data_IF_722514253419
#
_entry.id   IF_722514253419
#
_cell.length_a   1.000
_cell.length_b   1.000
_cell.length_c   1.000
_cell.angle_alpha   90.00
_cell.angle_beta   90.00
_cell.angle_gamma   90.00
#
_symmetry.space_group_name_H-M   'P 1'
#
loop_
_entity.id
_entity.type
_entity.pdbx_description
1 polymer ?
#
# COMPACT_ATOMS: atom_id res chain seq x y z
N UNK A 1 2.44 -8.61 -14.49
CA UNK A 1 1.32 -7.66 -14.98
C UNK A 1 0.32 -7.96 -12.99
N UNK A 2 0.17 -8.81 -12.85
CA UNK A 2 -0.53 -9.05 -11.29
C UNK A 2 0.16 -8.17 -9.75
N UNK A 3 1.83 -8.23 -9.98
CA UNK A 3 2.89 -7.17 -9.27
C UNK A 3 2.93 -5.99 -9.65
N UNK A 4 2.79 -5.65 -10.96
CA UNK A 4 2.26 -4.16 -11.24
C UNK A 4 1.40 -3.38 -10.83
N UNK A 5 -0.21 -4.72 -10.81
CA UNK A 5 -1.51 -3.94 -10.25
C UNK A 5 -1.13 -3.71 -9.10
N UNK A 6 -1.11 -4.49 -8.02
CA UNK A 6 -0.79 -4.28 -6.86
C UNK A 6 0.34 -3.65 -6.39
N UNK A 7 1.23 -2.91 -7.01
CA UNK A 7 1.94 -1.86 -6.73
C UNK A 7 1.18 -0.80 -6.87
N UNK A 8 0.23 -0.35 -8.17
CA UNK A 8 -0.69 0.37 -8.66
C UNK A 8 -1.12 1.09 -7.20
N UNK A 9 -1.57 -0.37 -7.00
CA UNK A 9 -3.05 0.12 -5.99
C UNK A 9 -2.69 0.74 -4.78
N UNK A 10 -1.35 -0.05 -4.02
CA UNK A 10 -0.59 0.49 -2.90
C UNK A 10 -0.30 2.11 -2.66
N UNK A 11 0.31 2.23 -4.11
CA UNK A 11 0.45 3.81 -4.38
C UNK A 11 -0.36 4.44 -4.21
N UNK A 12 -1.98 4.25 -5.16
CA UNK A 12 -3.50 5.04 -5.17
C UNK A 12 -3.48 4.97 -3.73
N UNK A 13 -3.39 4.08 -2.74
CA UNK A 13 -4.50 4.47 -1.50
C UNK A 13 -3.64 4.96 -0.18
N UNK A 14 -2.01 5.47 -0.76
CA UNK A 14 -1.33 6.58 -0.16
C UNK A 14 -1.67 7.68 -0.87
N UNK A 15 -2.16 7.85 -1.80
CA UNK A 15 -2.75 9.05 -2.60
C UNK A 15 -3.52 9.01 -1.94
N UNK A 16 -4.66 8.01 -2.25
CA UNK A 16 -5.98 8.69 -1.31
C UNK A 16 -6.23 9.09 0.04
N UNK A 17 -5.22 8.45 0.75
CA UNK A 17 -5.42 9.03 2.30
C UNK A 17 -4.27 10.91 2.13
N UNK A 18 -3.79 11.15 1.33
CA UNK A 18 -3.08 12.02 1.39
C UNK A 18 -4.00 12.98 0.96
N UNK A 19 -5.10 12.90 -0.08
CA UNK A 19 -6.11 13.47 -0.83
C UNK A 19 -6.77 13.82 -0.07
N UNK A 20 -7.36 13.03 0.57
CA UNK A 20 -8.87 12.82 1.82
C UNK A 20 -8.27 13.85 3.15
N UNK A 21 -7.05 13.15 3.63
CA UNK A 21 -6.35 14.51 4.10
C UNK A 21 -6.80 16.01 4.22
N UNK A 22 -6.46 16.33 3.04
CA UNK A 22 -6.04 17.71 2.34
C UNK A 22 -7.58 18.31 2.09
N UNK A 23 -8.71 17.52 1.17
CA UNK A 23 -9.82 17.65 1.46
C UNK A 23 -11.19 18.11 2.41
N UNK A 24 -10.69 16.63 2.88
CA UNK A 24 -12.19 17.15 4.38
C UNK A 24 -11.58 18.70 4.85
N UNK A 25 -10.73 18.98 4.85
CA UNK A 25 -10.50 20.63 5.57
C UNK A 25 -11.40 21.70 4.85
N UNK A 26 -11.89 21.23 3.49
CA UNK A 26 -12.62 21.88 2.89
C UNK A 26 -14.22 21.35 2.78
N UNK A 27 -14.38 20.33 3.37
CA UNK A 27 -15.59 20.06 3.05
C UNK A 27 -16.51 19.08 1.83
N UNK A 28 -15.29 18.71 0.90
CA UNK A 28 -15.10 17.79 0.04
C UNK A 28 -14.81 16.54 -0.08
N UNK A 29 -15.29 15.54 -0.94
CA UNK A 29 -15.01 14.27 -0.72
C UNK A 29 -14.50 14.48 -1.95
N UNK A 30 -13.30 13.03 -2.23
CA UNK A 30 -12.58 12.38 -3.21
C UNK A 30 -12.95 11.01 -3.56
N UNK A 31 -12.56 11.10 -4.84
CA UNK A 31 -12.27 9.10 -5.33
C UNK A 31 -11.56 9.60 -6.13
N UNK A 32 -10.79 8.21 -6.33
CA UNK A 32 -9.68 8.16 -7.07
C UNK A 32 -9.76 7.31 -8.38
N UNK A 33 -9.36 7.12 -9.50
CA UNK A 33 -10.16 6.26 -11.02
C UNK A 33 -8.62 6.02 -11.57
N UNK A 34 -8.24 4.30 -12.02
CA UNK A 34 -6.87 4.71 -12.43
C UNK A 34 -7.89 3.36 -14.09
N UNK A 35 -6.78 3.28 -14.51
CA UNK A 35 -6.54 2.62 -15.98
C UNK A 35 -5.88 1.36 -15.91
N UNK A 36 -6.10 0.20 -15.84
CA UNK A 36 -5.61 -1.28 -15.84
C UNK A 36 -6.31 -2.35 -16.76
N UNK A 37 -5.60 -2.75 -17.48
CA UNK A 37 -6.15 -3.63 -17.99
C UNK A 37 -7.03 -3.96 -18.79
N UNK A 38 -7.55 -2.79 -19.52
CA UNK A 38 -8.38 -1.64 -20.46
C UNK A 38 -9.36 -1.37 -20.22
N UNK A 39 -9.23 -1.69 -18.74
CA UNK A 39 -10.60 -1.08 -18.00
C UNK A 39 -10.21 0.47 -16.99
N UNK A 40 -11.59 1.02 -16.37
CA UNK A 40 -11.17 1.89 -15.65
C UNK A 40 -11.90 1.45 -14.98
N UNK A 41 -11.10 1.61 -13.37
CA UNK A 41 -11.33 1.01 -12.32
C UNK A 41 -11.35 1.74 -10.63
N UNK A 42 -11.98 2.30 -10.46
CA UNK A 42 -12.95 2.77 -9.15
C UNK A 42 -11.91 1.94 -7.66
N UNK A 43 -10.46 3.12 -7.61
CA UNK A 43 -9.91 2.27 -6.37
C UNK A 43 -10.98 1.74 -4.72
N UNK A 44 -11.97 2.98 -4.79
CA UNK A 44 -13.02 2.74 -3.21
C UNK A 44 -13.75 1.01 -3.68
N UNK A 45 -14.65 1.68 -5.11
CA UNK A 45 -15.99 0.92 -5.25
C UNK A 45 -15.81 0.15 -6.88
N UNK A 46 -15.51 -1.61 -6.14
CA UNK A 46 -15.43 -2.37 -7.45
C UNK A 46 -17.05 -2.65 -8.17
N UNK A 47 -17.71 -1.32 -8.14
CA UNK A 47 -18.52 -1.11 -9.08
C UNK A 47 -18.78 -1.27 -10.40
N UNK A 48 -19.26 -1.26 -11.21
CA UNK A 48 -19.00 -0.75 -12.51
C UNK A 48 -19.33 1.11 -12.52
N UNK A 49 -18.46 1.51 -13.59
CA UNK A 49 -18.57 2.84 -13.79
C UNK A 49 -19.53 3.01 -14.74
N UNK A 50 -20.08 3.90 -14.78
CA UNK A 50 -21.63 4.47 -15.47
C UNK A 50 -20.69 5.02 -16.75
N UNK A 51 -21.40 4.91 -17.93
CA UNK A 51 -20.80 4.90 -19.40
C UNK A 51 -20.54 6.65 -19.52
N UNK A 52 -21.43 7.58 -18.90
CA UNK A 52 -21.17 9.23 -18.74
C UNK A 52 -19.79 8.97 -18.04
N UNK A 53 -19.51 8.06 -16.73
CA UNK A 53 -18.21 8.87 -16.44
C UNK A 53 -17.03 8.24 -17.09
N UNK A 54 -16.72 7.11 -17.77
CA UNK A 54 -15.79 6.50 -18.54
C UNK A 54 -15.44 7.44 -19.93
N UNK A 55 -16.62 8.08 -20.24
CA UNK A 55 -16.29 9.45 -21.60
C UNK A 55 -15.76 10.21 -20.81
N UNK A 56 -16.09 10.82 -19.92
CA UNK A 56 -15.37 11.88 -18.85
C UNK A 56 -13.90 11.65 -18.51
N UNK A 57 -13.54 10.57 -17.93
CA UNK A 57 -12.18 9.60 -17.82
C UNK A 57 -11.21 9.73 -19.08
N UNK A 58 -12.03 9.32 -19.98
CA UNK A 58 -11.27 9.42 -21.32
C UNK A 58 -10.80 10.28 -21.75
N UNK A 59 -12.15 11.63 -21.56
CA UNK A 59 -11.22 12.89 -22.18
C UNK A 59 -10.13 13.62 -21.34
N UNK A 60 -10.84 13.48 -19.63
CA UNK A 60 -9.13 14.00 -19.11
C UNK A 60 -7.69 13.23 -19.38
N UNK A 61 -7.83 11.90 -19.40
CA UNK A 61 -6.74 11.33 -20.62
C UNK A 61 -6.33 11.62 -21.78
N UNK A 62 -7.18 11.34 -22.35
CA UNK A 62 -6.63 12.17 -23.93
C UNK A 62 -5.99 13.71 -23.85
N UNK A 63 -7.10 14.57 -22.90
CA UNK A 63 -6.11 15.95 -22.97
C UNK A 63 -5.12 16.51 -22.18
N UNK A 64 -4.72 15.32 -20.96
CA UNK A 64 -4.28 15.78 -19.57
C UNK A 64 -4.45 17.49 -18.94
N UNK A 65 -5.71 17.60 -18.69
CA UNK A 65 -6.25 18.69 -18.69
C UNK A 65 -6.83 18.45 -17.65
N UNK A 66 -7.46 19.10 -16.54
CA UNK A 66 -8.70 18.94 -15.57
C UNK A 66 -9.58 19.26 -16.16
N UNK A 67 -10.78 18.69 -15.89
CA UNK A 67 -12.34 18.84 -16.21
C UNK A 67 -13.21 19.14 -15.37
N UNK A 68 -13.77 20.60 -15.70
CA UNK A 68 -14.97 20.07 -14.49
C UNK A 68 -16.18 20.10 -15.16
N UNK A 69 -16.94 19.56 -14.36
CA UNK A 69 -18.13 18.43 -14.83
C UNK A 69 -19.20 19.38 -14.62
N UNK A 70 -19.65 19.45 -13.57
CA UNK A 70 -20.48 20.99 -13.14
C UNK A 70 -20.05 21.81 -11.96
N UNK A 71 -20.83 22.41 -11.44
CA UNK A 71 -20.35 23.79 -10.20
C UNK A 71 -20.31 22.78 -9.20
N UNK A 72 -20.25 21.73 -8.83
CA UNK A 72 -19.84 20.89 -7.42
C UNK A 72 -18.43 20.23 -7.49
N UNK A 73 -18.53 19.82 -9.06
CA UNK A 73 -18.11 18.64 -9.38
C UNK A 73 -16.53 18.52 -10.47
N UNK A 74 -15.51 18.06 -10.09
CA UNK A 74 -14.25 18.42 -11.24
C UNK A 74 -13.54 16.85 -10.90
N UNK A 75 -13.02 16.97 -12.36
CA UNK A 75 -11.79 16.13 -12.29
C UNK A 75 -10.78 15.81 -12.97
N UNK A 76 -9.54 15.65 -12.14
CA UNK A 76 -7.95 16.01 -12.25
C UNK A 76 -7.21 14.74 -12.46
N UNK A 77 -6.37 15.31 -13.59
CA UNK A 77 -4.92 14.47 -13.77
C UNK A 77 -3.57 14.40 -12.88
N UNK A 78 -3.80 12.85 -12.29
CA UNK A 78 -2.27 12.89 -11.92
C UNK A 78 -1.10 12.09 -12.70
N UNK A 79 -0.37 12.75 -13.35
CA UNK A 79 0.14 12.13 -14.24
C UNK A 79 1.66 11.25 -13.71
N UNK A 80 1.41 11.93 -12.19
CA UNK A 80 2.79 10.69 -11.89
C UNK A 80 2.56 9.34 -11.68
N UNK A 81 0.89 9.40 -11.34
CA UNK A 81 0.58 7.93 -10.49
C UNK A 81 0.13 7.50 -11.46
N UNK A 82 -0.16 7.98 -12.65
CA UNK A 82 -1.37 7.54 -14.01
C UNK A 82 -2.78 7.46 -13.18
N UNK A 83 -3.51 8.23 -12.81
CA UNK A 83 -4.53 8.27 -12.11
C UNK A 83 -5.27 9.10 -12.71
N UNK A 84 -6.39 9.64 -12.31
CA UNK A 84 -7.57 10.49 -12.02
C UNK A 84 -8.04 10.30 -10.66
N UNK A 85 -8.35 12.00 -10.28
CA UNK A 85 -8.78 12.50 -9.46
C UNK A 85 -10.36 13.13 -9.57
N UNK A 86 -11.58 12.60 -9.01
CA UNK A 86 -12.39 13.68 -8.97
C UNK A 86 -12.95 13.81 -7.57
N UNK A 87 -13.15 15.31 -7.61
CA UNK A 87 -13.33 15.93 -6.38
C UNK A 87 -15.00 16.11 -6.28
N UNK A 88 -15.56 16.14 -5.38
CA UNK A 88 -16.99 16.64 -5.44
C UNK A 88 -17.18 17.10 -3.99
N UNK A 89 -17.85 18.56 -4.14
CA UNK A 89 -18.50 19.47 -2.98
C UNK A 89 -19.73 19.51 -2.91
N UNK A 90 -20.13 19.76 -1.50
CA UNK A 90 -21.66 20.17 -1.39
C UNK A 90 -22.14 21.52 -1.83
N UNK A 91 -21.22 22.48 -2.10
CA UNK A 91 -20.91 23.51 -2.32
C UNK A 91 -20.47 23.98 -3.53
N UNK A 92 -20.72 25.05 -4.20
CA UNK A 92 -19.87 25.47 -5.44
C UNK A 92 -18.94 25.74 -5.35
N UNK A 93 -17.92 24.86 -6.41
CA UNK A 93 -16.51 24.82 -6.17
C UNK A 93 -16.01 26.96 -7.04
N UNK A 94 -15.33 27.35 -6.61
CA UNK A 94 -14.71 28.68 -7.08
C UNK A 94 -13.83 28.24 -8.30
N UNK A 95 -13.98 29.35 -9.16
CA UNK A 95 -12.47 28.92 -10.31
C UNK A 95 -11.26 28.69 -9.54
N UNK A 96 -11.21 30.10 -8.36
CA UNK A 96 -9.77 30.19 -7.57
C UNK A 96 -9.58 28.81 -6.92
N UNK A 97 -10.35 28.06 -6.47
CA UNK A 97 -10.35 26.64 -5.49
C UNK A 97 -9.78 25.61 -6.38
N UNK A 98 -10.17 25.30 -7.65
CA UNK A 98 -10.31 24.68 -9.05
C UNK A 98 -8.56 25.13 -9.26
N UNK A 99 -8.61 26.25 -9.77
CA UNK A 99 -6.83 26.12 -10.01
C UNK A 99 -5.77 26.34 -8.95
N UNK A 100 -5.72 26.28 -7.43
CA UNK A 100 -5.34 26.20 -6.60
C UNK A 100 -5.36 24.84 -6.18
N UNK A 101 -6.22 24.02 -5.99
CA UNK A 101 -6.53 22.58 -5.97
C UNK A 101 -5.62 21.68 -7.34
N UNK A 102 -5.07 22.29 -8.27
CA UNK A 102 -4.23 21.96 -9.23
C UNK A 102 -2.79 21.82 -8.79
N UNK A 103 -2.12 23.00 -8.01
CA UNK A 103 -0.94 23.10 -7.74
C UNK A 103 -0.54 22.31 -6.26
N UNK A 104 -1.82 22.28 -5.91
CA UNK A 104 -1.97 21.67 -4.39
C UNK A 104 -2.05 20.15 -4.76
N UNK A 105 -2.25 19.34 -5.67
CA UNK A 105 -2.59 18.07 -6.12
C UNK A 105 -1.01 17.71 -6.82
N UNK A 106 -0.72 18.44 -7.76
CA UNK A 106 1.03 18.32 -7.62
C UNK A 106 1.88 18.26 -6.25
N UNK A 107 1.82 19.14 -5.29
CA UNK A 107 2.42 18.81 -3.94
C UNK A 107 1.98 17.11 -3.34
N UNK A 108 1.19 17.22 -3.34
CA UNK A 108 0.02 15.78 -3.00
C UNK A 108 1.15 14.46 -3.71
N UNK A 109 1.15 14.71 -5.00
CA UNK A 109 1.81 13.30 -5.72
C UNK A 109 2.82 13.11 -5.44
N UNK A 110 3.44 14.35 -4.98
CA UNK A 110 5.06 14.06 -4.70
C UNK A 110 4.88 13.11 -3.25
N UNK A 111 4.05 14.12 -2.15
CA UNK A 111 4.15 13.53 -0.40
C UNK A 111 3.96 12.20 -0.86
N UNK A 112 2.86 11.68 -1.40
CA UNK A 112 2.28 10.65 -1.67
C UNK A 112 3.28 9.24 -2.51
N UNK A 113 4.20 10.32 -2.96
CA UNK A 113 5.45 9.38 -3.60
C UNK A 113 6.50 9.25 -3.00
N UNK A 114 6.94 10.10 -1.72
CA UNK A 114 8.20 10.24 -0.90
C UNK A 114 7.70 9.20 0.03
N UNK A 115 6.25 9.21 0.80
CA UNK A 115 5.68 8.08 1.27
C UNK A 115 5.55 7.10 0.84
N UNK A 116 5.15 6.30 -0.17
CA UNK A 116 5.68 5.35 -0.72
C UNK A 116 6.69 5.11 -0.68
N UNK A 117 7.75 5.53 -1.08
CA UNK A 117 9.32 5.31 -1.01
C UNK A 117 10.35 5.13 0.18
N UNK A 118 8.92 5.72 1.50
CA UNK A 118 9.53 5.54 2.87
C UNK A 118 9.11 4.06 3.05
N UNK A 119 8.11 3.57 2.74
CA UNK A 119 7.08 2.98 2.98
C UNK A 119 7.86 0.89 2.44
N UNK A 120 8.24 1.34 1.21
CA UNK A 120 8.57 0.57 0.42
C UNK A 120 9.69 0.44 -0.61
N UNK A 121 10.34 -0.59 -0.84
CA UNK A 121 11.86 -0.91 -1.48
C UNK A 121 11.49 -0.47 -2.79
N UNK A 122 11.35 0.54 -3.92
CA UNK A 122 10.96 1.53 -4.85
C UNK A 122 11.42 0.24 -6.14
N UNK A 123 12.61 -0.83 -5.89
CA UNK A 123 12.43 -1.63 -6.95
C UNK A 123 12.02 -2.87 -7.13
N UNK A 124 11.81 -3.68 -5.76
CA UNK A 124 11.06 -4.90 -5.23
C UNK A 124 9.92 -4.37 -4.71
N UNK A 125 9.42 -3.81 -4.12
CA UNK A 125 7.76 -3.27 -3.90
C UNK A 125 7.60 -3.78 -2.66
N UNK A 126 8.77 -4.65 -2.03
CA UNK A 126 8.56 -5.42 -0.17
C UNK A 126 9.03 -4.21 0.45
N UNK A 127 8.60 -4.12 1.39
CA UNK A 127 8.93 -3.30 2.81
C UNK A 127 9.88 -2.77 2.63
N UNK A 128 10.32 -1.46 2.78
CA UNK A 128 11.87 -0.99 3.26
C UNK A 128 11.95 -0.98 4.77
N UNK A 129 13.49 -0.99 4.99
CA UNK A 129 13.94 -1.51 6.41
C UNK A 129 13.14 -0.67 7.40
N UNK A 130 12.97 0.36 7.37
CA UNK A 130 12.22 1.07 8.64
C UNK A 130 10.46 1.09 8.56
N UNK A 131 9.96 1.11 7.61
CA UNK A 131 8.49 -0.06 7.99
C UNK A 131 8.95 -1.44 8.08
N UNK A 132 9.49 -2.04 7.69
CA UNK A 132 9.50 -3.64 8.37
C UNK A 132 9.85 -3.51 9.97
N UNK A 133 10.60 -2.59 10.48
CA UNK A 133 10.98 -2.56 12.21
C UNK A 133 9.50 -2.16 12.68
N UNK A 134 8.68 -0.96 11.89
CA UNK A 134 7.19 -0.44 12.42
C UNK A 134 6.75 -1.98 12.79
N UNK A 135 6.13 -2.54 11.68
CA UNK A 135 5.38 -4.15 11.58
C UNK A 135 6.43 -4.42 12.21
N UNK A 136 7.58 -5.22 12.93
CA UNK A 136 8.00 -5.59 14.04
C UNK A 136 7.34 -5.40 15.43
N UNK A 137 8.08 -3.93 14.98
CA UNK A 137 7.37 -3.42 16.82
C UNK A 137 6.26 -3.40 17.24
N UNK A 138 5.30 -3.26 16.19
CA UNK A 138 3.87 -3.43 16.43
C UNK A 138 2.99 -5.00 17.12
N UNK A 139 4.16 -5.67 16.34
CA UNK A 139 3.85 -7.31 16.39
C UNK A 139 4.59 -7.44 18.13
N UNK A 140 5.86 -6.88 18.54
CA UNK A 140 5.87 -6.96 19.99
C UNK A 140 5.15 -6.96 21.18
N UNK A 141 4.89 -5.49 20.49
CA UNK A 141 4.16 -4.76 21.57
C UNK A 141 2.74 -5.26 21.76
N UNK A 142 2.45 -5.97 21.20
CA UNK A 142 1.03 -6.84 20.67
C UNK A 142 1.05 -8.21 21.66
N UNK A 143 2.32 -8.55 22.21
CA UNK A 143 2.14 -9.77 22.00
C UNK A 143 2.82 -9.54 23.62
N UNK A 144 3.49 -8.31 23.97
CA UNK A 144 3.87 -8.07 24.89
C UNK A 144 2.07 -7.98 26.29
N UNK A 145 1.02 -6.92 25.08
CA UNK A 145 -0.20 -6.96 25.69
C UNK A 145 -0.66 -7.92 25.55
N UNK A 146 -0.77 -8.83 25.14
CA UNK A 146 -1.12 -10.13 25.48
C UNK A 146 -0.51 -10.75 26.56
N UNK A 147 0.43 -11.11 26.96
CA UNK A 147 1.61 -11.74 28.05
C UNK A 147 0.79 -11.05 29.61
N UNK A 148 0.91 -9.45 29.54
CA UNK A 148 -0.11 -8.99 30.76
C UNK A 148 -0.92 -9.15 31.02
N UNK A 149 -1.89 -8.83 30.03
CA UNK A 149 -3.66 -9.18 30.50
C UNK A 149 -3.07 -10.81 30.84
N UNK A 150 -2.59 -11.94 30.77
CA UNK A 150 -3.09 -12.90 30.96
C UNK A 150 -2.43 -13.45 32.37
N UNK A 151 -1.55 -12.17 32.69
CA UNK A 151 -1.22 -12.69 34.24
C UNK A 151 -1.83 -11.92 34.98
N UNK A 152 -2.17 -11.21 34.33
CA UNK A 152 -3.50 -10.01 35.49
C UNK A 152 -4.74 -10.86 35.80
N UNK A 153 -5.44 -11.37 34.44
CA UNK A 153 -6.31 -12.78 34.55
C UNK A 153 -6.32 -14.15 35.84
N UNK A 154 -4.65 -14.84 35.71
CA UNK A 154 -4.45 -15.42 36.18
C UNK A 154 -4.70 -14.88 37.90
N UNK A 155 -4.11 -13.95 38.21
CA UNK A 155 -3.83 -13.33 39.60
C UNK A 155 -5.39 -12.94 40.09
N UNK A 156 -6.71 -13.22 39.28
CA UNK A 156 -8.17 -13.00 39.59
C UNK A 156 -8.88 -14.77 40.18
N UNK A 157 -8.20 -15.57 39.67
CA UNK A 157 -8.93 -16.69 39.71
C UNK A 157 -7.75 -17.78 40.30
N UNK A 158 -8.05 -17.99 42.33
CA UNK A 158 -7.59 -19.07 43.17
C UNK A 158 -8.31 -20.48 42.25
N UNK A 159 -7.51 -21.32 42.09
CA UNK A 159 -7.94 -22.58 41.72
C UNK A 159 -8.34 -23.39 39.94
N UNK A 160 -7.77 -23.29 38.86
CA UNK A 160 -7.63 -24.28 38.23
C UNK A 160 -6.58 -24.22 37.32
N UNK A 161 -5.94 -25.29 37.76
CA UNK A 161 -3.98 -24.77 36.61
C UNK A 161 -4.02 -25.69 35.32
N UNK A 162 -5.25 -25.46 34.50
CA UNK A 162 -5.78 -26.55 33.52
C UNK A 162 -5.74 -25.36 32.27
N UNK A 163 -5.73 -24.35 32.19
CA UNK A 163 -5.55 -23.30 31.08
C UNK A 163 -4.43 -23.50 30.32
N UNK A 164 -4.03 -24.37 29.68
CA UNK A 164 -3.17 -24.73 28.66
C UNK A 164 -2.31 -23.01 27.88
N UNK A 165 -1.36 -22.86 28.48
CA UNK A 165 -0.28 -21.93 27.25
C UNK A 165 -1.29 -22.15 26.03
N UNK A 166 -1.54 -20.96 25.37
CA UNK A 166 -2.23 -21.15 24.15
C UNK A 166 -1.11 -20.46 23.32
N UNK A 167 -0.43 -21.69 22.79
CA UNK A 167 0.64 -22.20 21.48
C UNK A 167 0.43 -21.68 20.69
N UNK A 168 -0.32 -20.55 20.75
CA UNK A 168 -0.37 -19.94 19.17
C UNK A 168 -0.16 -19.07 18.64
N UNK A 169 0.41 -17.64 20.05
CA UNK A 169 0.62 -16.42 19.53
C UNK A 169 2.09 -16.18 19.23
N UNK A 170 3.22 -17.12 18.30
CA UNK A 170 4.21 -17.30 17.64
C UNK A 170 4.41 -15.84 16.74
N UNK A 171 5.76 -15.28 17.24
CA UNK A 171 6.30 -14.36 16.53
C UNK A 171 7.99 -14.78 15.49
N UNK A 172 7.65 -14.61 14.00
CA UNK A 172 9.16 -15.77 13.41
C UNK A 172 9.66 -14.39 12.65
N UNK A 173 10.99 -14.06 12.58
CA UNK A 173 11.69 -13.68 11.74
C UNK A 173 12.52 -14.29 11.20
N UNK A 174 12.28 -14.24 9.68
CA UNK A 174 13.68 -15.05 8.88
C UNK A 174 14.28 -13.63 7.93
N UNK A 175 15.41 -13.90 8.06
CA UNK A 175 16.80 -13.08 6.96
C UNK A 175 17.10 -14.45 6.22
N UNK A 176 16.64 -13.60 4.75
CA UNK A 176 17.50 -14.45 3.74
C UNK A 176 18.14 -13.62 3.25
N UNK A 177 19.47 -14.68 2.14
CA UNK A 177 20.33 -13.87 1.87
C UNK A 177 20.59 -14.39 0.06
N UNK A 178 20.69 -13.57 -0.94
CA UNK A 178 20.89 -14.46 -2.23
C UNK A 178 22.32 -15.08 -2.69
N UNK A 179 22.56 -15.93 -2.34
CA UNK A 179 24.22 -16.75 -2.64
C UNK A 179 24.41 -16.05 -3.75
N UNK A 180 25.54 -15.59 -3.79
CA UNK A 180 27.11 -15.25 -4.95
C UNK A 180 26.14 -14.03 -5.95
N UNK A 181 25.40 -13.35 -5.27
CA UNK A 181 24.68 -12.18 -6.58
C UNK A 181 25.39 -11.27 -6.20
N UNK A 182 26.81 -10.69 -5.90
CA UNK A 182 28.03 -10.31 -6.33
C UNK A 182 28.79 -10.81 -7.86
N UNK A 183 28.61 -12.14 -8.02
CA UNK A 183 29.07 -12.89 -9.28
C UNK A 183 28.44 -12.56 -10.16
N UNK A 184 26.75 -12.56 -10.30
CA UNK A 184 26.18 -12.23 -11.02
C UNK A 184 26.20 -10.80 -11.29
N UNK A 185 26.04 -9.69 -10.44
CA UNK A 185 26.47 -8.59 -11.03
C UNK A 185 28.13 -7.94 -11.70
N UNK A 186 28.61 -9.17 -11.23
CA UNK A 186 30.23 -8.34 -11.91
C UNK A 186 30.35 -9.17 -13.45
N UNK A 187 29.12 -10.73 -13.53
CA UNK A 187 29.37 -11.09 -14.65
C UNK A 187 28.80 -10.64 -15.60
N UNK A 188 27.30 -10.11 -15.62
CA UNK A 188 26.24 -9.77 -16.40
C UNK A 188 25.61 -8.56 -16.05
N UNK A 189 26.36 -7.86 -15.41
CA UNK A 189 26.03 -6.39 -14.51
C UNK A 189 25.00 -5.71 -14.21
N UNK A 190 24.82 -4.48 -13.37
CA UNK A 190 23.87 -4.43 -12.48
C UNK A 190 22.42 -4.52 -13.21
N UNK A 191 22.02 -4.16 -14.26
CA UNK A 191 20.62 -4.29 -14.59
C UNK A 191 20.29 -5.95 -14.32
N UNK A 192 21.04 -7.07 -14.32
CA UNK A 192 21.04 -8.36 -14.66
C UNK A 192 21.02 -8.76 -13.26
N UNK A 193 21.12 -7.86 -11.94
CA UNK A 193 21.23 -7.50 -11.29
C UNK A 193 19.64 -7.70 -10.10
N UNK A 194 19.53 -6.46 -10.86
CA UNK A 194 18.24 -5.81 -10.41
C UNK A 194 16.63 -6.98 -11.13
N UNK A 195 17.10 -7.61 -12.20
CA UNK A 195 16.00 -8.38 -12.55
C UNK A 195 15.93 -9.79 -11.71
N UNK A 196 17.32 -9.95 -11.36
CA UNK A 196 17.45 -11.34 -10.13
C UNK A 196 16.65 -10.91 -9.09
N UNK A 197 16.79 -10.08 -8.34
CA UNK A 197 16.30 -9.07 -7.15
C UNK A 197 14.73 -9.04 -7.50
N UNK A 198 14.21 -8.54 -8.75
CA UNK A 198 13.10 -8.29 -8.66
C UNK A 198 12.17 -9.81 -8.71
N UNK A 199 12.73 -10.47 -9.30
CA UNK A 199 12.44 -11.82 -9.35
C UNK A 199 12.38 -13.00 -8.62
N UNK A 200 13.31 -12.68 -7.43
CA UNK A 200 13.38 -12.93 -6.24
C UNK A 200 12.61 -12.73 -5.30
N UNK A 201 12.06 -11.09 -4.86
CA UNK A 201 10.81 -10.62 -4.43
C UNK A 201 9.56 -10.98 -5.35
N UNK A 202 9.37 -11.08 -6.66
CA UNK A 202 8.03 -12.09 -6.87
C UNK A 202 7.90 -13.22 -6.50
N UNK A 203 8.86 -14.46 -6.43
CA UNK A 203 8.46 -16.02 -5.75
C UNK A 203 8.31 -15.93 -4.55
N UNK A 204 8.91 -14.65 -3.50
CA UNK A 204 8.53 -14.71 -2.13
C UNK A 204 7.55 -14.18 -1.74
N UNK A 205 6.80 -13.43 -2.61
CA UNK A 205 5.49 -13.07 -3.11
C UNK A 205 4.33 -14.29 -3.12
N UNK A 206 4.85 -15.19 -4.21
CA UNK A 206 3.96 -15.84 -4.77
C UNK A 206 3.77 -17.14 -3.44
N UNK A 207 4.89 -17.57 -3.19
CA UNK A 207 4.95 -18.69 -1.98
C UNK A 207 4.07 -18.10 -0.75
N UNK A 208 4.32 -16.61 -0.24
CA UNK A 208 3.73 -16.06 1.17
C UNK A 208 2.12 -16.42 0.64
N UNK A 209 1.70 -15.77 -0.35
CA UNK A 209 0.42 -16.12 -0.99
C UNK A 209 -0.10 -17.46 -0.72
N UNK A 210 0.38 -18.58 -1.22
CA UNK A 210 -0.03 -20.16 -0.80
C UNK A 210 -0.04 -19.91 0.63
N UNK A 211 1.18 -20.06 1.02
CA UNK A 211 1.43 -20.02 2.75
C UNK A 211 -0.31 -19.34 2.73
N UNK A 212 -0.85 -17.93 3.00
CA UNK A 212 -1.50 -17.37 3.70
C UNK A 212 -2.88 -18.11 3.39
N UNK A 213 -3.16 -18.55 2.27
CA UNK A 213 -4.65 -18.82 2.63
C UNK A 213 -4.81 -20.42 2.77
N UNK A 214 -3.99 -20.99 3.35
CA UNK A 214 -3.88 -22.35 4.10
C UNK A 214 -3.83 -22.04 5.35
N UNK A 215 -3.57 -21.08 6.25
CA UNK A 215 -2.79 -20.58 7.47
C UNK A 215 -3.61 -19.51 8.04
N UNK A 216 -3.90 -19.38 9.21
CA UNK A 216 -4.57 -18.17 9.64
C UNK A 216 -2.99 -17.35 10.40
N UNK A 217 -2.44 -16.71 9.34
CA UNK A 217 -1.01 -16.17 9.49
C UNK A 217 -1.27 -14.57 8.47
N UNK A 218 -0.57 -13.87 8.91
CA UNK A 218 0.11 -12.53 8.42
C UNK A 218 1.35 -12.75 8.23
N UNK A 219 1.49 -12.38 6.48
CA UNK A 219 3.12 -12.13 6.25
C UNK A 219 3.53 -11.13 5.74
N UNK A 220 4.90 -10.48 6.02
CA UNK A 220 5.15 -9.02 5.68
C UNK A 220 6.51 -9.41 5.55
N UNK A 221 6.59 -9.08 3.75
CA UNK A 221 7.69 -9.05 3.14
C UNK A 221 8.57 -8.14 2.89
N UNK A 222 10.08 -7.99 3.12
CA UNK A 222 10.68 -6.62 3.04
C UNK A 222 12.06 -6.86 2.36
N UNK A 223 12.68 -5.70 1.67
CA UNK A 223 13.69 -5.70 0.87
C UNK A 223 14.38 -4.72 1.73
N UNK A 224 14.90 -4.61 2.57
CA UNK A 224 15.78 -3.88 3.56
C UNK A 224 16.94 -2.79 2.87
N UNK A 225 17.92 -3.74 2.36
CA UNK A 225 19.06 -3.42 1.34
C UNK A 225 19.64 -4.59 0.52
N UNK A 226 20.04 -4.21 -0.62
CA UNK A 226 21.19 -4.92 -1.25
C UNK A 226 20.72 -6.23 -1.79
N UNK A 227 21.36 -7.52 -1.21
CA UNK A 227 20.48 -8.94 -1.46
C UNK A 227 19.86 -9.81 -0.46
N UNK A 228 19.77 -8.70 0.43
CA UNK A 228 19.34 -9.40 1.83
C UNK A 228 17.45 -9.23 1.56
N UNK A 229 16.92 -9.97 2.01
CA UNK A 229 15.29 -10.08 2.11
C UNK A 229 14.93 -10.32 3.27
N UNK A 230 13.97 -9.80 4.25
CA UNK A 230 13.50 -9.93 5.84
C UNK A 230 11.93 -10.67 5.43
N UNK A 231 11.51 -11.22 6.36
CA UNK A 231 10.13 -11.70 6.70
C UNK A 231 9.78 -11.87 8.18
N UNK A 232 8.44 -11.23 8.25
CA UNK A 232 7.76 -11.42 9.43
C UNK A 232 6.80 -12.47 9.52
N UNK A 233 6.61 -13.03 10.20
CA UNK A 233 5.21 -13.88 10.08
C UNK A 233 4.96 -13.59 11.85
N UNK A 234 3.31 -13.37 11.62
CA UNK A 234 2.38 -13.39 12.93
C UNK A 234 1.31 -14.06 12.47
N UNK A 235 0.68 -14.59 13.79
CA UNK A 235 -0.86 -14.95 14.19
C UNK A 235 -1.68 -13.34 13.40
N UNK A 236 -2.58 -13.65 12.83
CA UNK A 236 -3.79 -12.78 12.37
C UNK A 236 -4.71 -12.76 13.60
N UNK A 237 -4.04 -11.15 13.96
CA UNK A 237 -4.97 -10.60 15.06
C UNK A 237 -6.61 -10.48 14.75
N UNK A 238 -8.35 -11.07 15.12
CA UNK A 238 -9.01 -11.00 15.25
C UNK A 238 -9.32 -9.96 15.95
#
# INVERSE_FOLDING_TARGET
>A
MLMDYKMKLDRLKILKKEIDDEVSLEKMTSSIYYYFDGNWNDLENEKKLSERMIADLEKVKKQKKPLRLDVNTSLYNCTVMDCQVFISSSDRIKKSQHDDFINTLSKIERRAMNAYRVYYNPMTQLLAKDSFKEHLHEAIEYLKDIEKNHLEEQHNYDQDESQVFNDTDHLAIIALDIDYFKQINDTYGHIYGDQVLKTFALRLEKCSSRIRKKNEIEIFLSHPSGEEFWILIKRKSY
#
